data_IF_032498044402
#
_entry.id   IF_032498044402
#
_cell.length_a   1.000
_cell.length_b   1.000
_cell.length_c   1.000
_cell.angle_alpha   90.00
_cell.angle_beta   90.00
_cell.angle_gamma   90.00
#
_symmetry.space_group_name_H-M   'P 1'
#
loop_
_entity.id
_entity.type
_entity.pdbx_description
1 polymer ?
#
# COMPACT_ATOMS: atom_id res chain seq x y z
N UNK A 1 26.72 -0.18 8.46
CA UNK A 1 26.27 0.17 7.23
C UNK A 1 25.48 -0.81 6.75
N UNK A 2 24.35 -1.52 6.39
CA UNK A 2 24.04 -2.72 5.72
C UNK A 2 24.41 -3.02 4.35
N UNK A 3 25.21 -4.43 4.45
CA UNK A 3 25.78 -4.55 3.11
C UNK A 3 24.77 -4.77 2.01
N UNK A 4 24.86 -4.79 0.66
CA UNK A 4 24.44 -5.04 -0.29
C UNK A 4 23.84 -6.41 -0.35
N UNK A 5 24.17 -7.32 0.55
CA UNK A 5 24.16 -8.67 0.33
C UNK A 5 23.05 -9.28 1.59
N UNK A 6 22.53 -8.23 2.30
CA UNK A 6 21.48 -8.82 3.46
C UNK A 6 20.47 -9.10 2.96
N UNK A 7 19.80 -10.57 3.01
CA UNK A 7 17.90 -10.66 2.51
C UNK A 7 17.09 -9.76 3.06
N UNK A 8 16.05 -9.66 2.37
CA UNK A 8 15.28 -8.70 2.42
C UNK A 8 14.22 -9.76 2.84
N UNK A 9 13.71 -9.23 4.04
CA UNK A 9 12.66 -10.17 5.07
C UNK A 9 11.46 -9.21 4.77
N UNK A 10 10.21 -9.56 4.87
CA UNK A 10 8.47 -9.29 4.98
C UNK A 10 8.11 -9.88 5.76
N UNK A 11 7.82 -8.28 6.49
CA UNK A 11 7.19 -8.39 8.03
C UNK A 11 5.97 -7.80 8.07
N UNK A 12 4.75 -7.89 8.79
CA UNK A 12 3.70 -7.34 9.23
C UNK A 12 4.67 -5.85 9.93
N UNK A 13 3.52 -4.74 9.89
CA UNK A 13 4.58 -3.64 10.59
C UNK A 13 3.48 -3.39 11.88
N UNK A 14 4.66 -3.02 12.59
CA UNK A 14 4.22 -2.85 14.13
C UNK A 14 3.93 -1.11 14.18
N UNK A 15 3.77 -0.55 15.50
CA UNK A 15 4.46 0.87 15.90
C UNK A 15 5.63 1.02 16.31
N UNK A 16 6.37 0.53 15.65
CA UNK A 16 7.53 0.76 16.22
C UNK A 16 8.08 1.40 14.74
N UNK A 17 7.34 0.73 13.44
CA UNK A 17 7.46 1.67 12.33
C UNK A 17 6.72 2.85 11.84
N UNK A 18 6.07 3.14 12.70
CA UNK A 18 5.35 4.40 12.57
C UNK A 18 5.77 5.23 12.15
N UNK A 19 7.76 5.87 12.49
CA UNK A 19 8.24 6.67 11.56
C UNK A 19 8.51 6.26 9.84
N UNK A 20 9.40 5.30 10.07
CA UNK A 20 9.54 4.60 8.96
C UNK A 20 8.40 4.92 7.80
N UNK A 21 7.41 4.04 8.12
CA UNK A 21 5.76 4.66 7.17
C UNK A 21 5.75 5.69 6.95
N UNK A 22 5.66 6.74 7.42
CA UNK A 22 5.30 7.99 7.64
C UNK A 22 6.14 8.76 6.40
N UNK A 23 7.54 8.33 6.81
CA UNK A 23 8.49 8.43 5.75
C UNK A 23 8.45 8.24 4.18
N UNK A 24 7.99 6.60 3.99
CA UNK A 24 7.67 5.93 3.30
C UNK A 24 6.77 6.80 2.34
N UNK A 25 5.57 7.24 3.08
CA UNK A 25 4.03 7.68 2.66
C UNK A 25 4.49 8.97 1.65
N UNK A 26 5.75 9.90 2.81
CA UNK A 26 5.68 11.22 2.00
C UNK A 26 6.65 11.01 1.05
N UNK A 27 7.97 10.08 0.62
CA UNK A 27 8.46 10.01 -0.43
C UNK A 27 7.47 9.24 -1.52
N UNK A 28 6.14 8.71 -1.22
CA UNK A 28 5.67 8.22 -2.34
C UNK A 28 4.30 9.59 -3.17
N UNK A 29 4.47 10.43 -2.08
CA UNK A 29 3.82 11.87 -2.50
C UNK A 29 4.53 12.09 -3.10
N UNK A 30 5.86 12.90 -2.15
CA UNK A 30 6.83 13.31 -3.40
C UNK A 30 7.28 13.00 -4.67
N UNK A 31 7.29 11.41 -4.57
CA UNK A 31 7.50 10.79 -6.30
C UNK A 31 6.40 11.08 -7.26
N UNK A 32 5.16 11.49 -6.69
CA UNK A 32 3.77 11.79 -7.65
C UNK A 32 3.94 13.11 -7.98
N UNK A 33 5.10 14.09 -7.61
CA UNK A 33 4.87 15.21 -7.65
C UNK A 33 3.97 16.15 -6.60
N UNK A 34 3.60 15.47 -5.45
CA UNK A 34 3.29 16.15 -4.40
C UNK A 34 4.09 16.64 -3.84
N UNK A 35 3.93 17.89 -3.36
CA UNK A 35 5.65 18.56 -2.68
C UNK A 35 4.98 20.17 -1.54
N UNK A 36 6.24 20.43 -1.07
CA UNK A 36 5.40 21.67 -0.34
C UNK A 36 4.23 21.55 0.83
N UNK A 37 3.91 22.77 0.70
CA UNK A 37 3.45 23.39 2.14
C UNK A 37 1.72 22.39 2.84
N UNK A 38 1.32 22.20 1.48
CA UNK A 38 0.44 20.91 1.53
C UNK A 38 0.40 19.24 2.05
N UNK A 39 1.67 19.11 1.63
CA UNK A 39 2.22 17.50 2.03
C UNK A 39 2.46 17.75 3.48
N UNK A 40 3.21 18.92 3.94
CA UNK A 40 3.65 19.11 5.22
C UNK A 40 3.16 19.16 6.34
N UNK A 41 1.67 19.76 5.70
CA UNK A 41 0.57 20.00 6.67
C UNK A 41 -0.29 18.65 7.11
N UNK A 42 -0.20 17.75 6.39
CA UNK A 42 -0.75 16.31 5.92
C UNK A 42 0.19 15.44 7.09
N UNK A 43 1.30 15.51 6.89
CA UNK A 43 2.37 14.66 7.84
C UNK A 43 1.71 14.18 9.20
N UNK A 44 0.99 15.20 9.96
CA UNK A 44 0.50 15.13 11.04
C UNK A 44 -0.50 13.92 11.23
N UNK A 45 -1.81 14.17 10.24
CA UNK A 45 -2.69 13.60 10.20
C UNK A 45 -2.20 11.72 9.35
N UNK A 46 -1.57 12.11 8.78
CA UNK A 46 -0.82 10.79 8.10
C UNK A 46 -0.37 9.67 9.36
N UNK A 47 0.69 10.52 10.41
CA UNK A 47 1.12 9.79 11.50
C UNK A 47 -0.28 9.38 12.45
N UNK A 48 -0.76 10.14 12.75
CA UNK A 48 -2.06 9.63 13.74
C UNK A 48 -3.23 8.60 12.89
N UNK A 49 -3.50 8.93 11.44
CA UNK A 49 -4.02 7.60 11.11
C UNK A 49 -3.19 6.49 11.54
N UNK A 50 -2.13 6.51 11.16
CA UNK A 50 -0.85 5.04 10.86
C UNK A 50 -1.41 4.38 12.60
N UNK A 51 -1.03 5.28 13.70
CA UNK A 51 -1.09 5.14 15.02
C UNK A 51 -2.58 4.93 15.43
N UNK A 52 -3.77 5.10 14.58
CA UNK A 52 -4.82 4.70 15.42
C UNK A 52 -5.49 3.42 14.68
N UNK A 53 -4.91 2.57 13.35
CA UNK A 53 -5.34 2.03 12.60
C UNK A 53 -4.64 0.66 12.53
N UNK A 54 -3.30 1.16 12.54
CA UNK A 54 -2.47 -0.42 12.73
C UNK A 54 -2.82 -1.07 13.81
N UNK A 55 -2.45 -1.03 14.91
CA UNK A 55 -3.02 -1.80 16.04
C UNK A 55 -4.14 -2.56 15.84
N UNK A 56 -5.27 -2.25 15.67
CA UNK A 56 -7.06 -2.52 15.03
C UNK A 56 -7.08 -3.35 13.80
N UNK A 57 -5.96 -3.13 13.43
CA UNK A 57 -5.95 -4.25 11.92
C UNK A 57 -7.21 -3.39 10.57
N UNK A 58 -7.17 -2.48 11.46
CA UNK A 58 -8.13 -1.70 9.87
C UNK A 58 -7.64 -1.05 9.20
N UNK A 59 -6.38 -0.75 9.00
CA UNK A 59 -5.02 -0.67 8.22
C UNK A 59 -3.87 -1.44 8.23
N UNK A 60 -3.61 -2.91 7.61
CA UNK A 60 -2.61 -3.31 8.00
C UNK A 60 -1.52 -2.81 6.86
N UNK A 61 -0.50 -3.17 7.12
CA UNK A 61 0.81 -3.64 6.65
C UNK A 61 1.78 -4.00 6.45
N UNK A 62 2.60 -4.31 5.75
CA UNK A 62 3.49 -5.00 5.49
C UNK A 62 4.66 -4.17 5.06
N UNK A 63 5.64 -4.36 5.49
CA UNK A 63 7.07 -4.15 5.45
C UNK A 63 8.29 -4.97 4.93
N UNK A 64 9.32 -4.03 3.82
CA UNK A 64 10.38 -5.27 3.61
C UNK A 64 11.72 -4.47 4.25
N UNK A 65 12.58 -5.59 4.83
CA UNK A 65 13.33 -4.67 5.57
C UNK A 65 14.51 -5.60 5.36
N UNK A 66 15.33 -4.58 5.46
CA UNK A 66 16.80 -5.28 5.18
C UNK A 66 17.94 -4.62 5.86
N UNK A 67 17.66 -5.65 6.98
CA UNK A 67 18.82 -5.46 7.52
C UNK A 67 18.18 -4.69 8.83
N UNK A 68 18.50 -3.72 9.41
CA UNK A 68 17.31 -2.25 10.42
C UNK A 68 16.89 -2.05 9.51
N UNK A 69 17.15 -1.33 8.32
CA UNK A 69 16.21 -0.09 7.97
C UNK A 69 14.82 -0.57 6.84
N UNK A 70 13.59 -0.18 7.16
CA UNK A 70 12.47 -0.02 6.42
C UNK A 70 12.74 0.34 5.16
N UNK A 71 12.90 -0.35 3.96
CA UNK A 71 12.73 -0.24 2.35
C UNK A 71 11.97 -0.11 1.62
N UNK A 72 10.55 -1.00 1.91
CA UNK A 72 9.44 -0.80 1.33
C UNK A 72 8.09 -0.95 2.22
N UNK A 73 7.61 -0.93 1.81
CA UNK A 73 5.47 -1.05 2.39
C UNK A 73 4.38 -1.32 1.48
N UNK A 74 3.60 -2.05 2.00
CA UNK A 74 2.20 -2.32 0.97
C UNK A 74 1.48 -2.04 2.42
N UNK A 75 0.35 -1.08 2.08
CA UNK A 75 -0.90 -1.32 3.12
C UNK A 75 -2.17 -2.03 2.41
N UNK A 76 -2.59 -2.53 3.46
CA UNK A 76 -4.33 -3.27 2.71
C UNK A 76 -5.29 -2.26 3.74
N UNK A 77 -6.34 -2.17 3.41
CA UNK A 77 -7.74 -1.75 4.10
C UNK A 77 -8.44 -2.73 3.00
N UNK A 78 -9.48 -3.79 4.27
CA UNK A 78 -10.54 -4.24 3.95
C UNK A 78 -12.06 -3.84 4.06
N UNK A 79 -12.50 -3.18 2.62
CA UNK A 79 -13.86 -2.88 2.88
C UNK A 79 -15.10 -3.70 2.82
N UNK A 80 -15.77 -3.19 4.05
CA UNK A 80 -17.22 -4.43 3.92
C UNK A 80 -18.21 -3.62 2.64
N UNK A 81 -18.80 -4.44 1.88
CA UNK A 81 -19.50 -3.36 0.49
C UNK A 81 -20.52 -4.43 0.82
N UNK A 82 -21.85 -3.49 0.27
CA UNK A 82 -23.23 -4.75 -0.09
C UNK A 82 -23.01 -6.03 -0.78
N UNK A 83 -22.83 -7.52 -0.65
CA UNK A 83 -23.05 -8.11 -1.52
C UNK A 83 -23.81 -7.92 -2.54
N UNK A 84 -23.33 -8.67 -3.85
CA UNK A 84 -23.56 -8.84 -5.13
C UNK A 84 -23.23 -9.91 -5.71
N UNK A 85 -23.50 -10.17 -7.30
CA UNK A 85 -23.73 -11.30 -7.85
C UNK A 85 -22.37 -11.60 -8.18
N UNK A 86 -21.77 -10.68 -8.47
CA UNK A 86 -20.09 -10.15 -8.77
C UNK A 86 -18.99 -10.58 -7.28
N UNK A 87 -19.78 -9.87 -6.09
CA UNK A 87 -18.84 -10.34 -5.16
C UNK A 87 -19.94 -10.78 -3.75
N UNK A 88 -20.33 -11.59 -4.17
CA UNK A 88 -21.07 -12.34 -2.89
C UNK A 88 -20.64 -12.31 -1.72
N UNK A 89 -19.49 -12.48 -1.37
CA UNK A 89 -18.79 -12.10 0.22
C UNK A 89 -18.99 -10.57 0.57
N UNK A 90 -19.30 -9.47 -0.26
CA UNK A 90 -19.23 -7.96 0.53
C UNK A 90 -18.46 -7.79 1.45
N UNK A 91 -16.54 -8.07 0.58
CA UNK A 91 -15.53 -7.99 0.99
C UNK A 91 -14.94 -7.07 -0.46
N UNK A 92 -14.15 -6.26 0.03
CA UNK A 92 -13.63 -5.68 -1.30
C UNK A 92 -11.86 -5.14 -0.25
N UNK A 93 -10.62 -6.14 -1.13
CA UNK A 93 -9.29 -5.20 -0.39
C UNK A 93 -9.31 -4.45 -1.49
N UNK A 94 -8.56 -3.23 -0.48
CA UNK A 94 -8.31 -1.86 -1.21
C UNK A 94 -6.72 -1.66 -0.68
N UNK A 95 -5.64 -2.20 -1.91
CA UNK A 95 -4.08 -1.73 -1.83
C UNK A 95 -3.63 -0.63 -2.61
N UNK A 96 -2.93 -0.28 -0.88
CA UNK A 96 -2.34 1.00 -1.36
C UNK A 96 -1.23 1.24 -0.55
N UNK A 97 -0.29 2.32 -1.15
CA UNK A 97 0.93 2.69 -0.18
C UNK A 97 2.32 1.88 -1.04
N UNK A 98 2.08 1.13 -1.99
CA UNK A 98 3.61 0.43 -2.36
C UNK A 98 3.94 0.93 -2.74
N UNK A 99 5.10 1.31 -1.94
CA UNK A 99 6.74 2.39 -2.03
C UNK A 99 7.84 1.57 -1.98
N UNK A 100 8.52 1.72 -2.73
CA UNK A 100 10.12 0.93 -2.64
C UNK A 100 11.34 1.77 -2.90
N UNK A 101 11.68 2.42 -1.61
CA UNK A 101 12.67 2.93 -1.71
C UNK A 101 13.91 3.16 -2.87
N UNK A 102 14.02 4.31 -3.72
CA UNK A 102 14.92 4.06 -4.56
C UNK A 102 15.76 3.31 -5.13
N UNK A 103 16.63 3.06 -4.25
CA UNK A 103 17.88 2.49 -4.26
C UNK A 103 18.14 0.86 -3.83
N UNK A 104 16.80 0.41 -3.76
CA UNK A 104 16.59 -0.92 -3.57
C UNK A 104 15.49 -1.64 -5.01
N UNK A 105 15.32 -0.47 -6.04
CA UNK A 105 14.40 -0.57 -6.68
C UNK A 105 14.43 -1.85 -7.80
N UNK A 106 14.01 -2.96 -8.56
CA UNK A 106 14.48 -3.69 -9.34
C UNK A 106 15.16 -4.81 -8.89
N UNK A 107 14.98 -5.05 -7.92
CA UNK A 107 15.17 -6.40 -7.03
C UNK A 107 13.85 -7.19 -6.44
N UNK A 108 12.99 -6.96 -7.04
CA UNK A 108 11.56 -7.73 -7.15
C UNK A 108 10.78 -7.43 -5.48
N UNK A 109 10.98 -6.47 -4.50
CA UNK A 109 10.69 -6.12 -3.52
C UNK A 109 9.24 -5.82 -3.57
N UNK A 110 9.15 -5.07 -4.36
CA UNK A 110 7.53 -4.66 -4.43
C UNK A 110 6.55 -6.03 -5.13
N UNK A 111 6.77 -6.82 -6.37
CA UNK A 111 6.58 -7.79 -6.22
C UNK A 111 6.24 -9.21 -5.00
N UNK A 112 7.58 -9.10 -4.81
CA UNK A 112 6.88 -10.01 -3.45
C UNK A 112 6.03 -9.46 -2.24
N UNK A 113 5.90 -8.24 -1.82
CA UNK A 113 4.62 -7.81 -1.00
C UNK A 113 3.60 -7.85 -1.78
N UNK A 114 3.22 -7.26 -2.70
CA UNK A 114 1.91 -7.46 -3.77
C UNK A 114 1.42 -9.12 -3.95
N UNK A 115 2.64 -9.99 -4.15
CA UNK A 115 2.45 -11.57 -3.87
C UNK A 115 1.84 -12.08 -2.40
N UNK A 116 2.71 -11.50 -1.36
CA UNK A 116 2.18 -11.63 0.22
C UNK A 116 0.90 -11.39 0.46
N UNK A 117 0.32 -9.77 0.28
CA UNK A 117 -0.48 -9.26 0.81
C UNK A 117 -2.13 -9.89 -0.29
N UNK A 118 -2.04 -10.29 -1.80
CA UNK A 118 -2.42 -11.48 -2.23
C UNK A 118 -2.75 -13.14 -2.00
N UNK A 119 -2.01 -12.85 -1.11
CA UNK A 119 -2.30 -14.31 -0.72
C UNK A 119 -3.16 -14.44 0.56
N UNK A 120 -2.40 -13.08 1.74
CA UNK A 120 -3.56 -12.74 2.64
C UNK A 120 -4.88 -12.61 2.22
N UNK A 121 -5.11 -11.53 1.23
CA UNK A 121 -6.41 -11.07 0.69
C UNK A 121 -7.49 -12.62 0.18
N UNK A 122 -6.67 -13.40 -0.49
CA UNK A 122 -7.45 -14.98 -0.83
C UNK A 122 -7.30 -15.95 0.01
N UNK A 123 -6.60 -15.85 1.25
CA UNK A 123 -6.68 -16.99 2.36
C UNK A 123 -8.28 -16.56 3.35
N UNK A 124 -8.32 -14.91 3.16
CA UNK A 124 -9.58 -14.49 4.09
C UNK A 124 -10.48 -14.63 2.73
N UNK A 125 -10.68 -15.28 1.72
CA UNK A 125 -12.10 -15.85 1.18
C UNK A 125 -12.83 -14.44 0.69
N UNK A 126 -11.59 -13.43 0.54
CA UNK A 126 -12.02 -11.77 -0.68
C UNK A 126 -11.85 -12.09 -2.40
N UNK A 127 -12.93 -11.75 -2.76
CA UNK A 127 -12.64 -12.34 -4.31
C UNK A 127 -12.10 -11.02 -4.95
N UNK A 128 -12.17 -9.71 -4.39
CA UNK A 128 -11.79 -8.68 -5.15
C UNK A 128 -10.91 -7.97 -4.66
N UNK A 129 -9.67 -7.88 -5.45
CA UNK A 129 -8.61 -6.13 -4.81
C UNK A 129 -9.01 -5.31 -5.59
N UNK A 130 -8.73 -4.48 -5.48
CA UNK A 130 -8.98 -2.85 -6.14
C UNK A 130 -7.39 -2.35 -5.30
N UNK A 131 -6.52 -1.07 -6.60
CA UNK A 131 -5.57 -0.12 -6.11
C UNK A 131 -5.58 1.17 -7.55
N UNK A 132 -4.90 2.07 -7.06
CA UNK A 132 -4.45 3.65 -8.06
C UNK A 132 -3.56 3.04 -8.57
N UNK A 133 -3.17 2.91 -9.85
CA UNK A 133 -2.06 2.55 -10.59
C UNK A 133 -1.50 4.26 -10.77
N UNK A 134 -0.30 4.26 -10.13
CA UNK A 134 0.94 5.54 -10.84
C UNK A 134 0.94 4.87 -11.85
N UNK A 135 1.46 5.87 -13.14
CA UNK A 135 2.39 5.34 -14.30
C UNK A 135 3.40 4.39 -13.99
N UNK A 136 4.42 4.61 -13.33
CA UNK A 136 5.35 4.03 -13.19
C UNK A 136 5.04 2.45 -11.99
N UNK A 137 3.81 2.42 -11.26
CA UNK A 137 3.73 1.02 -10.77
C UNK A 137 2.83 0.32 -11.69
N UNK A 138 1.73 0.96 -12.63
CA UNK A 138 1.28 0.06 -13.72
C UNK A 138 1.72 -0.99 -14.39
N UNK A 139 2.72 -1.05 -14.79
CA UNK A 139 3.80 -2.33 -15.40
C UNK A 139 3.58 -3.74 -14.80
N UNK A 140 4.05 -3.72 -12.88
CA UNK A 140 3.83 -4.42 -12.14
C UNK A 140 2.68 -5.17 -12.28
N UNK A 141 1.75 -3.73 -12.20
CA UNK A 141 -0.07 -4.64 -11.49
C UNK A 141 -0.63 -4.86 -12.68
N UNK A 142 -0.08 -4.66 -14.06
CA UNK A 142 -0.74 -5.69 -15.42
C UNK A 142 -0.24 -7.23 -15.17
N UNK A 143 1.22 -6.83 -14.77
CA UNK A 143 2.08 -8.03 -14.89
C UNK A 143 1.65 -9.45 -13.65
N UNK A 144 1.04 -8.69 -12.87
CA UNK A 144 0.09 -9.89 -11.69
C UNK A 144 -0.94 -9.98 -12.50
N UNK A 145 -1.91 -9.52 -12.95
CA UNK A 145 -2.98 -9.56 -13.56
C UNK A 145 -4.37 -8.40 -13.17
N UNK A 146 -3.85 -7.25 -12.57
CA UNK A 146 -4.44 -6.23 -12.86
C UNK A 146 -5.18 -6.04 -13.88
N UNK A 147 -6.33 -5.03 -14.27
CA UNK A 147 -6.83 -4.74 -14.92
C UNK A 147 -7.70 -3.55 -14.82
N UNK A 148 -7.48 -2.53 -16.00
CA UNK A 148 -8.86 -1.40 -15.53
C UNK A 148 -9.73 -1.75 -15.49
N UNK A 149 -10.75 -1.28 -14.81
CA UNK A 149 -12.26 -1.55 -14.63
C UNK A 149 -13.05 -0.61 -15.59
N UNK A 150 -13.02 -0.97 -16.96
CA UNK A 150 -13.42 -0.04 -17.47
C UNK A 150 -15.28 -0.26 -17.48
N UNK A 151 -15.91 -1.00 -16.81
CA UNK A 151 -17.32 -1.09 -16.72
C UNK A 151 -17.80 -0.27 -15.50
N UNK A 152 -16.65 0.33 -14.23
CA UNK A 152 -17.09 0.71 -13.60
C UNK A 152 -16.07 2.32 -13.22
N UNK A 153 -16.14 2.92 -13.93
CA UNK A 153 -14.86 4.31 -13.92
C UNK A 153 -15.54 4.68 -12.89
N UNK A 154 -14.39 5.09 -11.95
CA UNK A 154 -14.73 5.69 -11.02
C UNK A 154 -15.04 6.97 -11.07
N UNK A 155 -15.86 7.89 -10.88
CA UNK A 155 -15.99 9.47 -10.57
C UNK A 155 -16.04 9.70 -9.33
N UNK A 156 -15.59 11.33 -9.34
CA UNK A 156 -15.15 11.75 -8.18
C UNK A 156 -15.80 13.36 -8.12
N UNK A 157 -16.39 13.84 -6.91
CA UNK A 157 -16.84 15.49 -6.68
C UNK A 157 -15.84 15.82 -5.54
N UNK A 158 -15.05 16.60 -5.68
CA UNK A 158 -14.63 17.47 -4.48
C UNK A 158 -15.53 18.17 -3.85
N UNK A 159 -15.62 18.10 -2.96
CA UNK A 159 -16.75 19.35 -2.04
C UNK A 159 -16.26 19.94 -1.33
N UNK A 160 -16.21 21.37 -1.64
CA UNK A 160 -15.87 22.37 -0.72
C UNK A 160 -16.35 22.31 0.55
N UNK A 161 -15.68 22.89 1.24
CA UNK A 161 -15.43 22.77 2.80
C UNK A 161 -15.61 24.44 3.36
#
# INVERSE_FOLDING_TARGET
MPTNDEPIVIRPATLDDLEPLVALRVALFEAMGQRGPLLDAAVPAIRSYIRRHLPTGAFRVWVAQRGVPVVAAIGLVIHSVPPSPANPVGKEAYIMNLFTRPEVRRRGIARRLMAHVLDVVRSEGILKARLYATPDGRPLYESIGFAVADDEPEMQLTLDG
#
